data_IF_963859858774
#
_entry.id   IF_963859858774
#
_cell.length_a   1.000
_cell.length_b   1.000
_cell.length_c   1.000
_cell.angle_alpha   90.00
_cell.angle_beta   90.00
_cell.angle_gamma   90.00
#
_symmetry.space_group_name_H-M   'P 1'
#
loop_
_entity.id
_entity.type
_entity.pdbx_description
1 polymer ?
#
# COMPACT_ATOMS: atom_id res chain seq x y z
N UNK A 1 9.85 17.29 -8.85
CA UNK A 1 10.06 18.21 -7.39
C UNK A 1 9.07 17.21 -6.68
N UNK A 2 9.14 16.12 -5.32
CA UNK A 2 8.29 15.26 -4.73
C UNK A 2 7.91 16.62 -3.89
N UNK A 3 6.29 16.39 -4.19
CA UNK A 3 5.32 17.44 -3.17
C UNK A 3 5.29 16.40 -1.84
N UNK A 4 5.66 17.23 -1.16
CA UNK A 4 5.73 17.14 0.66
C UNK A 4 4.80 15.75 0.63
N UNK A 5 4.69 14.52 1.07
CA UNK A 5 3.85 13.17 1.82
C UNK A 5 3.65 13.97 2.76
N UNK A 6 1.96 14.51 2.62
CA UNK A 6 1.53 14.22 3.65
C UNK A 6 0.77 13.20 4.10
N UNK A 7 1.56 12.91 5.75
CA UNK A 7 0.47 11.79 6.22
C UNK A 7 -0.87 11.92 6.39
N UNK A 8 -2.03 11.20 6.12
CA UNK A 8 -3.12 10.93 6.56
C UNK A 8 -3.51 11.44 8.12
N UNK A 9 -2.54 10.51 8.97
CA UNK A 9 -2.25 10.46 10.22
C UNK A 9 -0.97 10.47 10.87
N UNK A 10 -0.62 11.41 12.17
CA UNK A 10 1.09 11.26 12.48
C UNK A 10 0.29 10.00 13.42
N UNK A 11 -0.77 9.93 13.82
CA UNK A 11 -1.38 9.38 15.60
C UNK A 11 -2.39 9.14 14.88
N UNK A 12 -3.11 7.27 15.04
CA UNK A 12 -4.55 6.87 14.68
C UNK A 12 -5.03 7.17 16.28
N UNK A 13 -4.45 7.93 17.50
CA UNK A 13 -5.23 8.14 19.02
C UNK A 13 -6.28 9.97 18.36
N UNK A 14 -5.96 10.75 16.79
CA UNK A 14 -6.53 11.78 16.90
C UNK A 14 -7.62 11.51 15.99
N UNK A 15 -8.64 10.77 17.00
CA UNK A 15 -9.95 10.50 16.23
C UNK A 15 -10.68 11.60 15.12
N UNK A 16 -10.53 12.97 15.99
CA UNK A 16 -11.80 13.53 15.45
C UNK A 16 -11.04 14.45 14.17
N UNK A 17 -9.88 13.47 13.74
CA UNK A 17 -9.25 13.61 12.37
C UNK A 17 -9.12 12.89 11.35
N UNK A 18 -10.47 11.91 11.47
CA UNK A 18 -10.72 10.82 10.43
C UNK A 18 -10.81 11.34 9.75
N UNK A 19 -12.30 11.70 9.57
CA UNK A 19 -12.94 12.08 8.36
C UNK A 19 -12.09 13.00 7.14
N UNK A 20 -11.22 13.75 7.88
CA UNK A 20 -9.59 14.35 7.40
C UNK A 20 -8.67 13.20 6.73
N UNK A 21 -8.35 12.19 7.90
CA UNK A 21 -7.42 11.30 7.55
C UNK A 21 -8.19 10.58 6.16
N UNK A 22 -9.25 10.37 6.07
CA UNK A 22 -10.55 9.74 4.96
C UNK A 22 -10.02 10.54 3.84
N UNK A 23 -10.47 11.80 3.74
CA UNK A 23 -10.58 12.30 2.46
C UNK A 23 -8.72 12.77 1.90
N UNK A 24 -7.97 12.49 2.91
CA UNK A 24 -6.73 12.37 2.47
C UNK A 24 -6.34 10.98 1.84
N UNK A 25 -6.67 10.02 1.88
CA UNK A 25 -6.69 8.61 1.47
C UNK A 25 -7.74 8.60 0.34
N UNK A 26 -8.40 8.80 -0.18
CA UNK A 26 -9.14 9.66 -1.58
C UNK A 26 -8.32 10.39 -2.35
N UNK A 27 -7.99 11.24 -1.68
CA UNK A 27 -7.09 11.92 -2.85
C UNK A 27 -5.83 11.69 -3.24
N UNK A 28 -4.96 10.68 -2.34
CA UNK A 28 -4.19 9.99 -2.88
C UNK A 28 -4.15 8.98 -3.84
N UNK A 29 -4.96 8.11 -3.56
CA UNK A 29 -6.25 7.14 -4.43
C UNK A 29 -6.60 7.40 -5.88
N UNK A 30 -6.72 9.06 -5.85
CA UNK A 30 -7.39 9.51 -7.10
C UNK A 30 -6.50 9.75 -7.69
N UNK A 31 -5.08 10.22 -7.19
CA UNK A 31 -3.64 11.04 -7.51
C UNK A 31 -3.46 9.81 -8.42
N UNK A 32 -3.06 8.74 -7.55
CA UNK A 32 -2.03 7.47 -8.34
C UNK A 32 -3.68 7.15 -9.32
N UNK A 33 -4.75 6.45 -9.15
CA UNK A 33 -5.39 6.50 -10.25
C UNK A 33 -5.30 7.06 -11.68
N UNK A 34 -5.26 8.74 -11.63
CA UNK A 34 -4.85 9.71 -12.41
C UNK A 34 -3.70 8.77 -13.57
N UNK A 35 -2.56 8.90 -12.80
CA UNK A 35 -0.73 8.82 -12.91
C UNK A 35 -1.44 7.01 -13.77
N UNK A 36 -1.68 6.39 -13.18
CA UNK A 36 -1.56 5.25 -13.85
C UNK A 36 -0.34 4.19 -13.37
N UNK A 37 -0.10 3.15 -13.90
CA UNK A 37 1.01 1.90 -13.37
C UNK A 37 2.38 2.59 -13.95
N UNK A 38 2.35 2.97 -14.89
CA UNK A 38 3.27 3.38 -15.41
C UNK A 38 3.87 4.84 -14.78
N UNK A 39 3.55 5.66 -13.57
CA UNK A 39 3.88 6.59 -13.01
C UNK A 39 4.34 6.19 -11.46
N UNK A 40 3.32 5.06 -11.13
CA UNK A 40 3.18 4.41 -9.84
C UNK A 40 5.37 3.37 -10.32
N UNK A 41 5.58 3.24 -11.45
CA UNK A 41 7.22 2.84 -11.88
C UNK A 41 7.97 3.37 -11.45
N UNK A 42 7.97 4.78 -11.94
CA UNK A 42 8.64 5.80 -12.19
C UNK A 42 9.37 6.20 -10.52
N UNK A 43 7.83 6.55 -9.93
CA UNK A 43 8.43 6.09 -8.33
C UNK A 43 8.72 5.70 -8.08
N UNK A 44 8.48 3.97 -8.30
CA UNK A 44 9.05 3.19 -7.48
C UNK A 44 10.64 3.07 -7.66
N UNK A 45 11.36 3.27 -9.17
CA UNK A 45 12.63 3.16 -9.54
C UNK A 45 13.39 4.32 -9.12
N UNK A 46 12.53 5.64 -9.29
CA UNK A 46 13.18 7.13 -9.05
C UNK A 46 13.46 7.72 -10.78
N UNK A 47 13.77 7.06 -11.82
CA UNK A 47 13.77 7.16 -13.23
C UNK A 47 12.38 7.12 -14.20
N UNK A 48 12.51 7.58 -15.50
CA UNK A 48 11.81 7.54 -16.44
C UNK A 48 11.49 5.85 -16.85
N UNK A 49 10.46 5.43 -16.94
CA UNK A 49 10.08 3.97 -17.33
C UNK A 49 9.73 3.86 -18.95
N UNK A 50 10.24 3.52 -19.86
CA UNK A 50 10.06 3.07 -20.96
C UNK A 50 8.26 2.36 -21.31
N UNK A 51 7.43 2.04 -22.14
CA UNK A 51 5.89 1.87 -21.95
C UNK A 51 5.94 0.03 -21.67
N UNK A 52 6.69 -0.13 -21.65
CA UNK A 52 6.25 -2.02 -21.86
C UNK A 52 6.87 -3.12 -20.94
N UNK A 53 6.90 -2.54 -19.45
CA UNK A 53 8.13 -2.90 -18.64
C UNK A 53 6.88 -4.52 -18.37
N UNK A 54 7.36 -5.60 -19.00
CA UNK A 54 7.13 -7.16 -18.01
C UNK A 54 5.67 -7.39 -17.89
N UNK A 55 5.32 -6.76 -19.00
CA UNK A 55 3.29 -7.13 -19.25
C UNK A 55 2.52 -6.53 -17.98
N UNK A 56 3.16 -5.54 -17.55
CA UNK A 56 2.09 -4.66 -16.11
C UNK A 56 1.47 -4.01 -17.15
N UNK A 57 0.08 -4.21 -16.26
CA UNK A 57 -0.72 -3.18 -16.87
C UNK A 57 -1.69 -2.15 -16.27
N UNK A 58 -2.32 -1.97 -16.07
CA UNK A 58 -2.92 -0.82 -15.22
C UNK A 58 -3.02 -1.23 -13.57
N UNK A 59 -3.44 -0.27 -12.77
CA UNK A 59 -3.36 0.10 -11.32
C UNK A 59 -4.32 -1.31 -10.71
N UNK A 60 -3.48 -2.05 -10.34
CA UNK A 60 -4.55 -3.19 -9.19
C UNK A 60 -5.14 -2.44 -8.16
N UNK A 61 -4.51 -1.86 -6.69
CA UNK A 61 -4.98 -1.46 -5.90
C UNK A 61 -3.55 -0.13 -5.14
N UNK A 62 -4.26 0.12 -4.59
CA UNK A 62 -3.21 1.42 -3.79
C UNK A 62 -3.42 1.00 -2.41
N UNK A 63 -2.09 0.98 -1.65
CA UNK A 63 -2.29 0.79 -0.53
C UNK A 63 -1.56 2.31 0.08
N UNK A 64 -2.16 2.53 0.93
CA UNK A 64 -1.94 3.56 1.95
C UNK A 64 -1.35 3.42 3.22
N UNK A 65 -0.69 4.53 3.89
CA UNK A 65 0.13 4.09 5.42
C UNK A 65 -0.92 5.53 6.17
N UNK A 66 -1.62 4.73 7.04
CA UNK A 66 -1.93 5.91 7.49
C UNK A 66 -1.72 6.42 8.76
N UNK A 67 -0.67 5.89 9.41
CA UNK A 67 -0.33 6.66 10.61
C UNK A 67 0.06 5.29 11.75
N UNK A 68 0.89 5.61 12.74
CA UNK A 68 1.04 4.86 14.03
C UNK A 68 0.02 4.73 14.96
N UNK A 69 -0.31 3.61 15.87
CA UNK A 69 -1.28 3.59 16.77
C UNK A 69 -0.12 2.75 17.45
N UNK A 70 -0.56 3.55 18.96
CA UNK A 70 -0.09 3.17 20.38
C UNK A 70 -0.36 1.72 20.90
N UNK A 71 -1.98 2.23 21.10
CA UNK A 71 -3.05 0.49 21.70
C UNK A 71 -3.75 0.50 20.56
N UNK A 72 -3.81 -1.30 20.46
CA UNK A 72 -5.03 -1.68 19.62
C UNK A 72 -6.53 -1.13 19.69
N UNK A 73 -6.77 -0.44 20.81
CA UNK A 73 -8.20 0.39 21.02
C UNK A 73 -8.19 1.45 19.63
N UNK A 74 -7.44 2.31 19.40
CA UNK A 74 -7.35 3.14 18.37
C UNK A 74 -7.47 2.69 16.65
N UNK A 75 -7.24 1.43 16.74
CA UNK A 75 -6.97 0.51 15.21
C UNK A 75 -8.89 -0.47 15.48
N UNK A 76 -9.36 -0.69 16.57
CA UNK A 76 -10.61 -0.85 16.61
C UNK A 76 -11.59 0.40 16.69
N UNK A 77 -11.40 1.44 16.82
CA UNK A 77 -12.13 2.67 16.69
C UNK A 77 -11.77 3.18 15.13
N UNK A 78 -10.95 2.86 14.79
CA UNK A 78 -10.91 3.23 13.11
C UNK A 78 -11.30 2.29 12.29
N UNK A 79 -11.51 0.92 12.66
CA UNK A 79 -12.23 0.40 12.42
C UNK A 79 -13.73 0.05 12.09
N UNK A 80 -14.45 1.35 13.38
CA UNK A 80 -15.86 1.38 13.73
C UNK A 80 -16.17 2.87 12.82
N UNK A 81 -15.12 3.66 12.66
CA UNK A 81 -15.46 4.99 11.98
C UNK A 81 -15.22 4.35 10.10
N UNK A 82 -14.50 3.36 9.54
CA UNK A 82 -14.66 2.61 8.37
C UNK A 82 -16.23 1.84 8.04
N UNK A 83 -16.64 1.15 8.98
CA UNK A 83 -17.91 0.62 9.28
C UNK A 83 -19.24 1.62 9.03
N UNK A 84 -19.37 2.57 9.84
CA UNK A 84 -20.09 4.23 9.86
C UNK A 84 -19.90 4.34 7.91
N UNK A 85 -18.80 4.75 7.79
CA UNK A 85 -18.75 4.49 5.82
C UNK A 85 -19.29 3.74 5.19
N UNK A 86 -19.38 2.15 5.24
CA UNK A 86 -20.08 1.70 4.94
C UNK A 86 -21.43 1.37 4.99
N UNK A 87 -22.16 2.21 6.10
CA UNK A 87 -23.04 1.86 6.52
C UNK A 87 -23.86 2.84 5.55
N UNK A 88 -22.71 4.62 4.76
CA UNK A 88 -23.56 5.28 4.88
C UNK A 88 -23.42 5.19 3.04
N UNK A 89 -22.83 3.74 3.03
CA UNK A 89 -22.69 3.46 1.38
C UNK A 89 -21.30 3.94 0.66
N UNK A 90 -20.23 4.55 1.15
CA UNK A 90 -18.98 5.22 0.79
C UNK A 90 -18.30 3.90 0.59
N UNK A 91 -18.91 2.94 0.96
CA UNK A 91 -17.61 1.66 1.00
C UNK A 91 -18.84 0.59 0.39
N UNK A 92 -18.15 -0.25 0.08
CA UNK A 92 -19.26 -1.63 -0.30
C UNK A 92 -18.80 -2.20 0.41
N UNK A 93 -17.42 -2.20 0.91
CA UNK A 93 -16.74 -3.88 2.32
C UNK A 93 -16.04 -2.94 2.83
N UNK A 94 -15.69 -3.87 3.79
CA UNK A 94 -14.55 -3.16 4.97
C UNK A 94 -14.01 -5.07 5.47
N UNK A 95 -12.82 -5.13 5.50
CA UNK A 95 -11.86 -6.63 5.97
C UNK A 95 -10.76 -5.90 6.53
N UNK A 96 -10.39 -6.56 7.88
CA UNK A 96 -8.90 -6.35 8.16
C UNK A 96 -8.60 -7.27 8.74
N UNK A 97 -7.55 -7.50 9.61
CA UNK A 97 -6.61 -8.15 10.03
C UNK A 97 -5.01 -7.81 10.72
N UNK A 98 -4.32 -8.57 11.02
CA UNK A 98 -3.14 -8.28 11.55
C UNK A 98 -2.25 -8.03 9.91
N UNK A 99 -1.62 -7.18 9.99
CA UNK A 99 -0.67 -7.07 8.27
C UNK A 99 0.69 -8.08 8.65
N UNK A 100 0.39 -9.02 7.83
CA UNK A 100 2.11 -9.49 7.82
C UNK A 100 3.39 -9.17 7.84
N UNK A 101 3.39 -8.32 6.78
CA UNK A 101 4.11 -7.68 6.41
C UNK A 101 5.11 -6.37 7.31
N UNK A 102 4.24 -5.92 8.03
CA UNK A 102 4.97 -5.33 9.63
C UNK A 102 5.85 -5.63 10.32
N UNK A 103 5.33 -7.03 11.02
CA UNK A 103 6.13 -7.48 11.68
C UNK A 103 7.43 -8.16 11.39
N UNK A 104 7.14 -9.19 10.23
CA UNK A 104 8.16 -9.63 9.64
C UNK A 104 9.94 -8.74 8.82
N UNK A 105 8.82 -7.66 8.21
CA UNK A 105 10.43 -6.84 7.48
C UNK A 105 10.60 -5.54 8.60
N UNK A 106 9.67 -5.47 9.01
CA UNK A 106 9.66 -3.85 9.58
C UNK A 106 9.42 -3.98 11.38
N UNK A 107 9.68 -5.37 12.26
CA UNK A 107 10.21 -5.18 13.40
C UNK A 107 9.25 -4.78 14.14
N UNK A 108 7.46 -4.83 13.80
CA UNK A 108 6.40 -4.04 14.45
C UNK A 108 5.49 -4.47 14.10
N UNK A 109 4.71 -4.52 15.11
CA UNK A 109 2.92 -5.22 14.20
C UNK A 109 2.07 -4.07 13.77
N UNK A 110 1.32 -4.35 13.31
CA UNK A 110 0.57 -4.01 12.54
C UNK A 110 -0.92 -3.99 11.94
N UNK A 111 -1.70 -3.43 11.95
CA UNK A 111 -3.12 -3.81 10.99
C UNK A 111 -3.20 -3.64 9.81
N UNK A 112 -4.06 -3.85 8.68
CA UNK A 112 -4.06 -4.13 7.44
C UNK A 112 -5.71 -3.97 6.97
N UNK A 113 -5.84 -2.90 6.46
CA UNK A 113 -7.65 -3.03 5.87
C UNK A 113 -7.68 -3.12 4.63
N UNK A 114 -8.32 -3.83 3.70
CA UNK A 114 -9.18 -4.05 2.71
C UNK A 114 -10.02 -3.08 2.47
N UNK A 115 -10.30 -2.47 1.69
CA UNK A 115 -11.46 -1.27 1.68
C UNK A 115 -11.97 -1.43 0.06
N UNK A 116 -12.98 -1.65 0.12
CA UNK A 116 -13.57 -1.94 -1.23
C UNK A 116 -14.62 -0.44 -1.50
N UNK A 117 -13.98 0.23 -2.41
CA UNK A 117 -15.02 1.41 -2.78
C UNK A 117 -16.34 1.27 -3.34
N UNK A 118 -17.43 2.31 -3.21
CA UNK A 118 -18.68 1.55 -4.27
C UNK A 118 -18.60 2.19 -5.42
N UNK A 119 -17.36 2.90 -5.90
CA UNK A 119 -17.29 2.90 -7.51
C UNK A 119 -15.15 3.26 -7.33
N UNK A 120 -14.46 2.61 -8.73
CA UNK A 120 -13.24 3.13 -8.69
C UNK A 120 -12.59 1.76 -8.31
N UNK A 121 -10.95 2.11 -8.19
CA UNK A 121 -10.23 0.89 -7.27
C UNK A 121 -10.16 0.91 -5.79
N UNK A 122 -9.87 -0.86 -5.50
CA UNK A 122 -9.95 -1.38 -4.39
C UNK A 122 -8.39 -0.13 -3.20
N UNK A 123 -8.92 -0.02 -2.07
CA UNK A 123 -8.10 0.34 -1.19
C UNK A 123 -7.21 -0.33 -0.50
N UNK A 124 -5.99 -0.19 0.28
CA UNK A 124 -5.72 -0.80 1.20
C UNK A 124 -5.45 -0.33 2.05
N UNK A 125 -5.19 0.10 3.46
CA UNK A 125 -4.55 1.03 4.68
C UNK A 125 -4.50 0.26 5.86
N UNK A 126 -3.07 1.20 5.78
CA UNK A 126 -2.04 0.26 6.94
C UNK A 126 -1.59 0.96 8.35
N UNK A 127 -1.75 0.79 9.39
CA UNK A 127 -1.00 1.25 10.33
C UNK A 127 -0.32 0.04 11.22
N UNK A 128 0.66 0.81 11.73
CA UNK A 128 2.15 0.33 12.54
C UNK A 128 1.78 0.97 14.01
N UNK A 129 2.14 0.00 14.77
CA UNK A 129 2.67 0.04 16.22
C UNK A 129 3.87 1.09 16.43
N UNK A 130 3.55 1.99 16.69
CA UNK A 130 4.94 3.20 17.41
C UNK A 130 5.66 1.87 18.48
N UNK A 131 6.25 1.65 17.34
CA UNK A 131 7.46 0.12 18.56
C UNK A 131 8.58 0.26 17.53
N UNK A 132 9.98 -0.22 18.62
CA UNK A 132 10.75 -1.00 18.50
C UNK A 132 11.86 0.02 16.98
N UNK A 133 12.32 -0.94 16.13
CA UNK A 133 12.88 -0.44 14.98
C UNK A 133 11.98 0.85 13.70
N UNK A 134 10.86 0.63 13.94
CA UNK A 134 9.81 1.53 13.17
C UNK A 134 9.76 2.72 13.26
N UNK A 135 9.57 2.62 15.00
CA UNK A 135 9.50 4.14 15.27
C UNK A 135 10.83 5.19 15.29
N UNK A 136 11.91 4.79 15.03
CA UNK A 136 13.25 5.48 14.63
C UNK A 136 13.16 5.83 12.88
N UNK A 137 12.30 5.52 12.29
CA UNK A 137 12.24 6.13 11.19
C UNK A 137 11.01 7.50 11.23
N UNK A 138 11.63 8.29 9.81
CA UNK A 138 11.25 9.59 9.83
C UNK A 138 9.36 9.14 9.16
N UNK A 139 8.34 10.01 9.86
CA UNK A 139 7.02 10.32 9.14
C UNK A 139 6.90 9.57 7.84
N UNK A 140 7.92 10.87 7.05
CA UNK A 140 7.83 10.24 5.47
C UNK A 140 8.25 9.07 4.77
N UNK A 141 9.13 8.40 5.74
CA UNK A 141 9.91 7.33 5.46
C UNK A 141 9.11 6.06 5.75
N UNK A 142 8.52 6.32 6.88
CA UNK A 142 7.26 5.25 7.50
C UNK A 142 5.75 5.25 6.51
N UNK A 143 6.19 6.18 5.62
CA UNK A 143 4.69 6.25 4.79
C UNK A 143 5.11 5.59 3.23
N UNK A 144 6.48 5.93 2.71
CA UNK A 144 7.08 5.42 1.96
C UNK A 144 7.01 3.75 1.52
N UNK A 145 7.51 3.31 3.04
CA UNK A 145 7.57 2.01 3.46
C UNK A 145 6.12 1.13 3.53
N UNK A 146 5.44 1.33 3.95
CA UNK A 146 3.97 0.76 3.60
C UNK A 146 3.07 1.07 2.74
N UNK A 147 3.14 2.16 1.98
CA UNK A 147 2.58 2.80 0.96
C UNK A 147 2.80 2.57 -0.59
N UNK A 148 1.98 1.68 -1.12
CA UNK A 148 2.72 1.46 -2.66
C UNK A 148 1.75 1.55 -3.20
N UNK A 149 2.00 1.35 -5.05
CA UNK A 149 0.72 0.81 -5.84
C UNK A 149 1.10 -0.19 -6.08
N UNK A 150 -0.25 -1.18 -6.26
CA UNK A 150 -0.30 -2.66 -6.54
C UNK A 150 -0.22 -2.21 -8.10
N UNK A 151 0.16 -2.79 -9.38
CA UNK A 151 -0.49 -2.76 -10.44
C UNK A 151 -0.39 -4.42 -10.76
N UNK A 152 -1.43 -4.46 -12.04
CA UNK A 152 -2.03 -5.67 -12.24
C UNK A 152 -0.78 -6.42 -13.15
N UNK A 153 -0.72 -7.47 -13.75
CA UNK A 153 0.09 -8.67 -14.57
C UNK A 153 -0.72 -9.59 -15.07
N UNK A 154 -1.06 -9.62 -16.76
CA UNK A 154 -1.67 -10.07 -17.63
C UNK A 154 -1.86 -12.11 -17.13
N UNK A 155 -0.67 -12.32 -16.38
CA UNK A 155 -0.48 -13.92 -15.98
C UNK A 155 0.80 -13.75 -14.91
N UNK A 156 0.76 -15.40 -14.42
CA UNK A 156 1.10 -15.94 -13.09
C UNK A 156 3.09 -16.03 -13.84
N UNK A 157 3.35 -16.04 -14.86
CA UNK A 157 4.39 -16.28 -14.76
C UNK A 157 5.05 -14.61 -15.55
N UNK A 158 3.83 -13.65 -15.83
CA UNK A 158 4.45 -12.78 -15.93
C UNK A 158 4.49 -11.96 -14.75
N UNK A 159 4.45 -12.00 -13.76
CA UNK A 159 4.54 -11.47 -12.27
C UNK A 159 5.97 -12.03 -11.95
N UNK A 160 6.49 -13.55 -12.17
CA UNK A 160 7.80 -13.97 -11.78
C UNK A 160 8.68 -12.91 -12.54
N UNK A 161 8.75 -13.20 -14.17
CA UNK A 161 9.43 -12.72 -14.80
C UNK A 161 9.57 -10.94 -14.90
N UNK A 162 8.40 -10.45 -13.81
CA UNK A 162 8.85 -8.94 -13.98
C UNK A 162 9.44 -8.85 -12.47
N UNK A 163 9.04 -9.94 -11.51
CA UNK A 163 9.98 -9.72 -10.51
C UNK A 163 11.74 -10.07 -10.11
N UNK A 164 11.74 -11.30 -11.60
CA UNK A 164 13.35 -11.14 -11.55
C UNK A 164 14.11 -10.08 -12.25
N UNK A 165 12.96 -9.64 -13.18
CA UNK A 165 13.73 -8.51 -14.35
C UNK A 165 14.01 -6.95 -12.98
N UNK A 166 13.18 -6.68 -11.82
CA UNK A 166 13.02 -6.08 -11.36
C UNK A 166 14.50 -6.09 -10.22
N UNK A 167 14.43 -7.03 -9.96
CA UNK A 167 15.27 -7.54 -9.06
C UNK A 167 16.99 -7.14 -9.09
N UNK A 168 16.95 -7.67 -10.31
CA UNK A 168 18.59 -7.47 -11.42
C UNK A 168 18.99 -6.16 -11.10
N UNK A 169 18.33 -5.02 -10.67
CA UNK A 169 18.29 -3.63 -10.58
C UNK A 169 19.28 -3.60 -9.48
N UNK A 170 20.44 -2.56 -9.45
CA UNK A 170 20.83 -2.39 -7.78
C UNK A 170 19.75 -1.78 -7.43
N UNK A 171 19.81 -2.14 -5.58
CA UNK A 171 18.83 -1.58 -4.34
C UNK A 171 17.87 -2.01 -4.77
N UNK A 172 17.13 -2.65 -5.15
CA UNK A 172 15.82 -3.57 -5.57
C UNK A 172 16.06 -5.05 -4.78
N UNK A 173 14.84 -5.37 -3.81
CA UNK A 173 15.25 -6.36 -2.70
C UNK A 173 13.32 -6.64 -3.01
N UNK A 174 13.43 -8.10 -3.34
CA UNK A 174 11.88 -8.44 -2.96
C UNK A 174 12.18 -8.96 -1.62
N UNK A 175 10.40 -8.11 -1.06
CA UNK A 175 10.30 -8.49 -0.13
C UNK A 175 9.69 -10.08 -0.03
N UNK A 176 8.46 -10.22 -0.83
CA UNK A 176 7.80 -11.20 -0.59
C UNK A 176 7.43 -11.45 -2.25
N UNK A 177 6.94 -13.02 -2.13
CA UNK A 177 6.29 -13.36 -3.51
C UNK A 177 5.49 -15.21 -2.88
N UNK A 178 4.37 -14.76 -3.78
CA UNK A 178 3.29 -15.83 -3.19
C UNK A 178 2.68 -16.14 -4.83
N UNK A 179 2.97 -17.51 -4.92
CA UNK A 179 2.17 -17.74 -6.25
C UNK A 179 1.24 -19.20 -5.77
N UNK A 180 -0.04 -19.01 -6.54
CA UNK A 180 -1.37 -19.24 -6.24
C UNK A 180 -1.85 -19.28 -5.00
N UNK A 181 -2.32 -18.03 -4.31
CA UNK A 181 -2.52 -18.11 -3.57
C UNK A 181 -4.22 -18.62 -2.82
N UNK A 182 -4.79 -18.59 -1.73
CA UNK A 182 -6.14 -19.88 -1.15
C UNK A 182 -7.37 -19.48 -2.13
N UNK A 183 -7.10 -17.48 -2.91
CA UNK A 183 -8.11 -17.08 -4.22
C UNK A 183 -7.43 -17.59 -5.37
N UNK A 184 -6.65 -18.07 -5.69
CA UNK A 184 -5.67 -17.97 -7.12
C UNK A 184 -4.82 -17.03 -7.58
N UNK A 185 -4.74 -16.21 -6.52
CA UNK A 185 -3.69 -15.09 -6.94
C UNK A 185 -2.07 -15.05 -6.89
N UNK A 186 -1.54 -14.24 -7.54
CA UNK A 186 0.08 -14.80 -7.55
C UNK A 186 0.38 -13.34 -7.35
N UNK A 187 0.87 -12.92 -6.84
CA UNK A 187 1.67 -11.79 -6.13
C UNK A 187 2.91 -11.12 -5.90
N UNK A 188 3.85 -10.41 -6.21
CA UNK A 188 5.21 -10.12 -5.22
C UNK A 188 4.91 -8.55 -4.62
N UNK A 189 5.69 -8.50 -3.54
CA UNK A 189 6.23 -6.96 -3.16
C UNK A 189 7.47 -7.16 -3.37
N UNK A 190 7.84 -5.44 -3.97
CA UNK A 190 9.58 -5.25 -4.10
C UNK A 190 9.93 -3.60 -3.21
N UNK A 191 10.57 -3.99 -2.35
CA UNK A 191 11.37 -2.48 -1.92
C UNK A 191 12.50 -2.10 -2.72
N UNK A 192 12.40 -0.61 -3.53
CA UNK A 192 13.42 0.31 -3.87
C UNK A 192 14.31 0.76 -2.50
N UNK A 193 15.41 0.27 -2.49
CA UNK A 193 16.47 0.70 -0.67
C UNK A 193 16.64 2.33 -1.20
N UNK A 194 16.51 2.94 -2.52
CA UNK A 194 17.04 4.13 -2.43
C UNK A 194 15.95 4.92 -2.52
N UNK A 195 14.85 4.97 -3.40
CA UNK A 195 13.55 5.49 -2.98
C UNK A 195 12.70 5.35 -1.77
N UNK A 196 12.95 4.78 -1.33
CA UNK A 196 12.13 4.03 -0.04
C UNK A 196 10.97 3.64 -0.34
N UNK A 197 10.69 3.55 -2.05
CA UNK A 197 9.02 3.05 -2.31
C UNK A 197 8.94 1.37 -2.38
N UNK A 198 7.59 1.07 -2.43
CA UNK A 198 7.41 -0.23 -2.26
C UNK A 198 6.92 -0.54 -3.30
N UNK A 199 6.65 -1.61 -4.39
CA UNK A 199 5.64 -1.61 -5.72
C UNK A 199 5.38 -2.97 -5.11
N UNK A 200 3.87 -3.45 -5.71
CA UNK A 200 3.32 -4.28 -5.75
C UNK A 200 3.11 -4.88 -6.84
N UNK A 201 3.33 -6.33 -7.50
CA UNK A 201 2.82 -6.91 -8.56
C UNK A 201 1.60 -8.28 -8.50
N UNK A 202 0.68 -7.88 -9.52
CA UNK A 202 -0.47 -8.77 -8.87
C UNK A 202 -1.52 -9.28 -10.48
N UNK A 203 -0.90 -10.79 -10.27
CA UNK A 203 -2.06 -11.49 -11.56
C UNK A 203 -3.56 -12.01 -10.36
N UNK A 204 -4.35 -11.46 -10.89
CA UNK A 204 -5.60 -12.08 -10.32
C UNK A 204 -5.80 -13.51 -11.00
N UNK A 205 -6.61 -14.56 -10.75
CA UNK A 205 -6.86 -15.74 -10.98
C UNK A 205 -8.04 -15.56 -11.42
#
# INVERSE_FOLDING_TARGET
MTTAITLPLDSLSAHELYPFAWSEIEREVLRRQTLGAQQALQEFLGETVEQDVHGIEDLHHVAVYLGDYTDDRDVEIWHRFLLELKAQGTLSKVQYGPSYVAPKYYGTQGWWFSLERAEGLSVEVFCCRHHGRWSRYKPEQRYRLMSHAAVSVSTADGVERALSALTSQLGVKMLMHTVEDELGHTYGHLLNETTLCVLELVHQG
#
